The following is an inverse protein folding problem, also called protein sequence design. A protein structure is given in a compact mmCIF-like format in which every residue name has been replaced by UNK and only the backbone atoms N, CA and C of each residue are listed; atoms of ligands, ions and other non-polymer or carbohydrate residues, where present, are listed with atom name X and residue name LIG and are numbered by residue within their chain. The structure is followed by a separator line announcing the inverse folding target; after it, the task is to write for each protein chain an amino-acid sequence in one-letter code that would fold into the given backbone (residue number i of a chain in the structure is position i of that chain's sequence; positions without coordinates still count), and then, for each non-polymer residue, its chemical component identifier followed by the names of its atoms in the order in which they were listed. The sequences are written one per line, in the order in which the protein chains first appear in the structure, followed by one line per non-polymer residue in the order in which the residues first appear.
data_IF_409372575493
#
_entry.id   IF_409372575493
#
_cell.length_a   1.000
_cell.length_b   1.000
_cell.length_c   1.000
_cell.angle_alpha   90.00
_cell.angle_beta   90.00
_cell.angle_gamma   90.00
#
_symmetry.space_group_name_H-M   'P 1'
#
loop_
_entity.id
_entity.type
_entity.pdbx_description
1 polymer ?
#
# COMPACT_ATOMS: atom_id res chain seq x y z
N UNK A 1 7.89 -6.26 15.78
CA UNK A 1 6.45 -6.88 15.39
C UNK A 1 6.44 -8.03 15.99
N UNK A 2 5.20 -8.51 16.62
CA UNK A 2 4.58 -10.24 17.13
C UNK A 2 4.04 -10.35 15.37
N UNK A 3 4.37 -11.81 15.46
CA UNK A 3 3.76 -12.64 14.37
C UNK A 3 2.60 -11.77 13.88
N UNK A 4 0.83 -11.92 14.90
CA UNK A 4 -0.10 -11.55 15.36
C UNK A 4 -0.11 -10.28 14.56
N UNK A 5 1.10 -8.77 14.69
CA UNK A 5 0.75 -7.70 14.08
C UNK A 5 1.22 -7.76 12.89
N UNK A 6 1.72 -8.46 12.56
CA UNK A 6 2.30 -8.77 10.98
C UNK A 6 1.39 -9.27 10.13
N UNK A 7 0.27 -10.08 10.77
CA UNK A 7 -0.78 -10.41 10.09
C UNK A 7 -1.80 -9.00 9.48
N UNK A 8 -2.06 -8.29 10.66
CA UNK A 8 -2.66 -7.02 10.93
C UNK A 8 -2.63 -5.69 9.86
N UNK A 9 -1.25 -5.83 9.71
CA UNK A 9 -0.38 -4.57 8.94
C UNK A 9 -0.23 -5.04 7.45
N UNK A 10 -0.32 -6.65 6.80
CA UNK A 10 -0.56 -7.63 5.92
C UNK A 10 -2.32 -6.92 5.23
N UNK A 11 -2.96 -7.12 6.48
CA UNK A 11 -4.23 -6.80 5.93
C UNK A 11 -4.59 -5.37 5.52
N UNK A 12 -4.28 -4.37 6.07
CA UNK A 12 -3.99 -3.02 6.54
C UNK A 12 -3.97 -3.09 4.89
N UNK A 13 -2.13 -3.55 4.63
CA UNK A 13 -1.52 -2.66 3.48
C UNK A 13 -2.48 -3.59 2.06
N UNK A 14 -3.26 -5.20 1.75
CA UNK A 14 -4.42 -5.24 1.19
C UNK A 14 -5.37 -4.34 0.87
N UNK A 15 -6.13 -4.06 2.23
CA UNK A 15 -6.96 -3.28 2.04
C UNK A 15 -6.73 -1.66 0.77
N UNK A 16 -5.53 -0.98 0.88
CA UNK A 16 -5.20 0.48 1.02
C UNK A 16 -4.90 -0.35 -0.58
N UNK A 17 -4.38 -1.51 -1.10
CA UNK A 17 -4.02 -1.92 -2.21
C UNK A 17 -5.25 -1.87 -2.94
N UNK A 18 -6.04 -3.17 -2.73
CA UNK A 18 -7.59 -2.61 -3.16
C UNK A 18 -8.48 -1.55 -3.14
N UNK A 19 -8.07 -0.56 -2.26
CA UNK A 19 -8.62 0.97 -2.60
C UNK A 19 -7.91 1.70 -3.48
N UNK A 20 -7.09 1.31 -4.16
CA UNK A 20 -6.36 2.01 -4.97
C UNK A 20 -6.86 1.67 -5.90
N UNK A 21 -7.03 -0.21 -6.24
CA UNK A 21 -7.49 -0.81 -8.16
C UNK A 21 -8.85 -0.45 -7.99
N UNK A 22 -9.75 -0.11 -6.76
CA UNK A 22 -11.10 0.69 -6.77
C UNK A 22 -11.36 1.94 -7.25
N UNK A 23 -10.39 2.75 -6.80
CA UNK A 23 -10.47 3.75 -7.17
C UNK A 23 -9.37 4.92 -8.17
N UNK A 24 -8.64 3.64 -8.70
CA UNK A 24 -7.75 4.29 -9.98
C UNK A 24 -8.20 5.13 -10.80
N UNK A 25 -9.65 5.23 -11.34
CA UNK A 25 -9.89 5.39 -11.98
C UNK A 25 -10.90 6.92 -12.13
N UNK A 26 -11.09 6.76 -10.19
CA UNK A 26 -12.04 8.48 -9.85
C UNK A 26 -10.04 9.31 -9.46
N UNK A 27 -11.07 10.41 -9.58
CA UNK A 27 -9.96 11.72 -9.48
C UNK A 27 -9.74 11.89 -7.73
N UNK A 28 -8.62 11.21 -6.75
CA UNK A 28 -8.08 11.11 -5.88
C UNK A 28 -7.26 12.92 -5.77
N UNK A 29 -7.75 13.04 -4.17
CA UNK A 29 -7.53 13.64 -3.47
C UNK A 29 -6.15 13.47 -2.66
N UNK A 30 -5.95 12.12 -2.41
CA UNK A 30 -5.68 11.53 -0.94
C UNK A 30 -3.93 12.25 -0.89
N UNK A 31 -3.56 12.73 -1.03
CA UNK A 31 -1.88 12.45 -0.86
C UNK A 31 -1.11 11.36 0.40
N UNK A 32 -2.24 10.85 0.96
CA UNK A 32 -1.60 9.84 2.08
C UNK A 32 -1.57 8.63 1.65
N UNK A 33 -2.01 7.94 0.16
CA UNK A 33 -2.49 6.47 -0.11
C UNK A 33 -0.68 6.17 0.16
N UNK A 34 0.26 6.87 -0.94
CA UNK A 34 1.48 6.25 -0.90
C UNK A 34 2.19 6.35 0.40
N UNK A 35 2.01 7.51 1.11
CA UNK A 35 2.33 7.08 2.38
C UNK A 35 2.71 5.86 3.47
N UNK A 36 0.90 5.57 3.76
CA UNK A 36 0.62 4.64 4.40
C UNK A 36 0.83 2.89 3.93
N UNK A 37 0.84 2.72 2.61
CA UNK A 37 2.06 1.30 1.84
C UNK A 37 3.17 1.55 2.57
N UNK A 38 3.98 2.74 2.21
CA UNK A 38 5.27 2.43 2.56
C UNK A 38 5.43 2.15 4.31
N UNK A 39 4.66 2.76 5.04
CA UNK A 39 4.68 2.47 6.26
C UNK A 39 4.38 0.86 6.44
N UNK A 40 3.27 0.81 6.16
CA UNK A 40 3.19 -0.81 6.21
C UNK A 40 4.61 -2.27 5.60
N UNK A 41 5.00 -1.37 4.01
CA UNK A 41 6.10 -2.45 3.82
C UNK A 41 7.30 -1.88 5.13
N UNK A 42 7.61 -0.75 5.83
CA UNK A 42 8.89 -0.66 6.33
C UNK A 42 8.37 -1.78 7.67
N UNK A 43 7.20 -1.96 8.28
CA UNK A 43 6.41 -2.74 9.32
C UNK A 43 6.94 -4.11 9.34
N UNK A 44 6.58 -4.46 7.34
CA UNK A 44 6.29 -5.86 7.10
C UNK A 44 7.60 -6.29 7.04
N UNK A 45 8.80 -5.50 6.59
CA UNK A 45 10.51 -5.22 5.98
C UNK A 45 9.98 -6.16 4.80
N UNK A 46 8.99 -5.31 4.02
CA UNK A 46 9.12 -5.08 2.23
C UNK A 46 9.72 -4.23 1.62
N UNK A 47 10.38 -4.69 0.64
CA UNK A 47 10.80 -3.45 -0.60
C UNK A 47 9.95 -2.85 -0.63
N UNK A 48 9.40 -1.44 -1.09
CA UNK A 48 8.34 -0.69 -1.21
C UNK A 48 8.61 -0.65 -2.54
N UNK A 49 9.55 -0.23 -3.18
CA UNK A 49 10.13 -0.09 -4.79
C UNK A 49 9.49 -0.94 -5.69
N UNK A 50 10.30 -2.45 -5.11
CA UNK A 50 9.41 -3.48 -6.04
C UNK A 50 7.92 -4.21 -5.50
N UNK A 51 7.51 -4.12 -4.13
CA UNK A 51 5.93 -3.66 -4.41
C UNK A 51 4.96 -2.96 -5.14
N UNK A 52 5.48 -1.11 -5.51
CA UNK A 52 4.82 -0.42 -6.71
C UNK A 52 4.91 -1.24 -7.80
N UNK A 53 6.22 -2.01 -8.65
CA UNK A 53 6.33 -2.39 -9.71
C UNK A 53 5.23 -3.73 -9.31
N UNK A 54 5.52 -4.44 -8.55
CA UNK A 54 4.48 -6.11 -8.77
C UNK A 54 3.27 -5.63 -8.84
N UNK A 55 2.45 -4.40 -8.20
CA UNK A 55 1.29 -3.61 -8.15
C UNK A 55 1.07 -2.94 -8.98
N UNK A 56 1.64 -2.48 -9.41
CA UNK A 56 1.47 -1.32 -10.45
C UNK A 56 1.09 -0.47 -10.04
N UNK A 57 1.35 0.10 -8.57
CA UNK A 57 0.81 1.58 -7.79
C UNK A 57 1.68 2.68 -8.79
N UNK A 58 1.70 3.14 -9.52
CA UNK A 58 2.17 4.43 -10.01
C UNK A 58 1.02 5.47 -9.66
N UNK A 59 1.57 6.79 -9.20
CA UNK A 59 0.68 7.70 -9.52
C UNK A 59 0.76 8.40 -10.88
N UNK A 60 -0.58 8.68 -11.23
CA UNK A 60 -0.76 8.92 -12.31
C UNK A 60 -0.13 10.44 -12.55
N UNK A 61 1.05 10.69 -13.50
CA UNK A 61 1.34 11.43 -14.19
C UNK A 61 0.29 12.58 -14.96
#
# INVERSE_FOLDING_TARGET
MNKVEKVKVLSELFDLINMYYVARDLPSEENDFFMEVEKCCILLDLDYTELKNVFGLNCAL
#
